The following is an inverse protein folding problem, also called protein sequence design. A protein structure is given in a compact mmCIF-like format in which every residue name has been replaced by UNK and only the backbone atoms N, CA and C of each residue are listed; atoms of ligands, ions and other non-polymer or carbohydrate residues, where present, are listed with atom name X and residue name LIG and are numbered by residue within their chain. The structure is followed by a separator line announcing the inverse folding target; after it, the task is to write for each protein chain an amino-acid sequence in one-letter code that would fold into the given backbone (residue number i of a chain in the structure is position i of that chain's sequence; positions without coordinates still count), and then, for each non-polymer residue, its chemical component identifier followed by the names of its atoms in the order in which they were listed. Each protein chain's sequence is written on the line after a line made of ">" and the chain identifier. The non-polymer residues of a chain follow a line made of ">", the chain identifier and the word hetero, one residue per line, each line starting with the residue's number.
data_IF_562136079400
#
_entry.id   IF_562136079400
#
_cell.length_a   1.000
_cell.length_b   1.000
_cell.length_c   1.000
_cell.angle_alpha   90.00
_cell.angle_beta   90.00
_cell.angle_gamma   90.00
#
_symmetry.space_group_name_H-M   'P 1'
#
loop_
_entity.id
_entity.type
_entity.pdbx_description
1 polymer ?
#
# COMPACT_ATOMS: atom_id res chain seq x y z
N UNK A 1 9.16 1.85 -70.71
CA UNK A 1 8.40 0.92 -69.96
C UNK A 1 9.30 0.17 -68.87
N UNK A 2 9.96 -0.66 -69.78
CA UNK A 2 11.02 -1.59 -68.79
C UNK A 2 12.03 -0.77 -68.11
N UNK A 3 12.56 0.29 -68.53
CA UNK A 3 13.63 0.94 -67.71
C UNK A 3 12.88 1.19 -66.48
N UNK A 4 11.59 1.90 -66.71
CA UNK A 4 11.41 2.80 -65.19
C UNK A 4 10.33 1.85 -64.31
N UNK A 5 10.50 0.25 -64.57
CA UNK A 5 10.36 -1.51 -63.93
C UNK A 5 11.37 -1.18 -63.27
N UNK A 6 12.63 -1.82 -64.05
CA UNK A 6 13.73 -1.80 -63.16
C UNK A 6 14.81 -0.62 -62.18
N UNK A 7 14.14 0.71 -62.50
CA UNK A 7 14.61 1.49 -61.47
C UNK A 7 13.30 1.45 -60.51
N UNK A 8 12.37 1.33 -60.27
CA UNK A 8 11.31 1.31 -59.41
C UNK A 8 11.37 -0.04 -58.36
N UNK A 9 12.13 -1.24 -58.75
CA UNK A 9 12.58 -2.63 -58.59
C UNK A 9 13.82 -2.48 -58.04
N UNK A 10 14.96 -1.38 -58.13
CA UNK A 10 15.89 -1.18 -57.01
C UNK A 10 15.51 -0.18 -56.12
N UNK A 11 14.52 0.65 -56.34
CA UNK A 11 14.22 1.42 -54.77
C UNK A 11 13.37 0.81 -54.05
N UNK A 12 12.92 -0.31 -54.19
CA UNK A 12 11.98 -1.40 -53.91
C UNK A 12 12.64 -2.16 -52.74
N UNK A 13 14.17 -2.80 -53.71
CA UNK A 13 15.36 -3.58 -52.98
C UNK A 13 15.94 -2.86 -51.93
N UNK A 14 16.32 -1.20 -52.32
CA UNK A 14 17.14 -0.35 -51.16
C UNK A 14 15.91 -0.20 -50.42
N UNK A 15 14.80 -0.07 -50.61
CA UNK A 15 13.74 0.26 -49.19
C UNK A 15 13.64 -0.79 -48.47
N UNK A 16 14.03 -2.28 -48.70
CA UNK A 16 13.86 -3.12 -48.04
C UNK A 16 15.16 -3.78 -46.80
N UNK A 17 16.26 -3.31 -48.03
CA UNK A 17 17.66 -3.59 -47.77
C UNK A 17 17.63 -2.57 -46.08
N UNK A 18 17.31 -1.21 -46.16
CA UNK A 18 17.27 -0.43 -45.57
C UNK A 18 16.55 -0.52 -43.78
N UNK A 19 15.16 -1.56 -44.58
CA UNK A 19 13.96 -1.88 -43.16
C UNK A 19 14.47 -3.55 -42.85
N UNK A 20 15.46 -4.10 -43.22
CA UNK A 20 16.03 -5.37 -42.67
C UNK A 20 17.04 -5.12 -41.67
N UNK A 21 18.25 -3.67 -42.24
CA UNK A 21 19.12 -3.96 -41.24
C UNK A 21 18.68 -2.69 -40.05
N UNK A 22 17.68 -2.10 -40.14
CA UNK A 22 17.30 -1.20 -39.15
C UNK A 22 16.58 -2.33 -38.25
N UNK A 23 15.83 -3.60 -38.44
CA UNK A 23 15.16 -4.24 -38.06
C UNK A 23 16.60 -5.39 -37.03
N UNK A 24 17.43 -5.23 -37.86
CA UNK A 24 18.52 -6.21 -37.31
C UNK A 24 19.33 -5.14 -36.12
N UNK A 25 19.44 -4.34 -36.35
CA UNK A 25 20.02 -3.24 -35.02
C UNK A 25 19.46 -3.32 -34.00
N UNK A 26 17.78 -3.24 -34.33
CA UNK A 26 17.45 -3.28 -33.00
C UNK A 26 16.96 -4.90 -32.35
N UNK A 27 17.32 -5.98 -33.43
CA UNK A 27 17.87 -6.85 -32.53
C UNK A 27 18.86 -7.30 -31.80
N UNK A 28 19.74 -6.29 -32.51
CA UNK A 28 21.21 -6.85 -32.04
C UNK A 28 21.12 -5.78 -30.74
N UNK A 29 20.58 -4.56 -30.88
CA UNK A 29 20.37 -3.87 -29.60
C UNK A 29 19.44 -4.66 -27.89
N UNK A 30 18.55 -5.33 -28.54
CA UNK A 30 17.62 -6.37 -27.84
C UNK A 30 18.38 -7.23 -27.10
N UNK A 31 18.89 -8.09 -27.52
CA UNK A 31 20.16 -9.15 -27.56
C UNK A 31 21.30 -8.44 -26.38
N UNK A 32 21.63 -7.08 -26.83
CA UNK A 32 22.29 -6.89 -25.42
C UNK A 32 21.88 -6.61 -24.29
N UNK A 33 20.75 -5.63 -24.08
CA UNK A 33 19.97 -5.64 -23.42
C UNK A 33 19.80 -6.08 -22.47
N UNK A 34 18.94 -8.04 -22.97
CA UNK A 34 19.18 -9.02 -22.64
C UNK A 34 20.48 -9.66 -21.92
N UNK A 35 21.79 -9.95 -22.63
CA UNK A 35 22.67 -9.90 -21.76
C UNK A 35 23.24 -9.38 -20.65
N UNK A 36 22.89 -7.94 -20.53
CA UNK A 36 23.46 -7.27 -19.28
C UNK A 36 22.23 -7.23 -18.72
N UNK A 37 20.92 -7.79 -18.53
CA UNK A 37 19.84 -8.49 -17.67
C UNK A 37 20.30 -9.76 -16.97
N UNK A 38 21.09 -10.73 -18.17
CA UNK A 38 21.63 -12.09 -17.47
C UNK A 38 22.97 -11.50 -16.37
N UNK A 39 23.55 -10.85 -16.34
CA UNK A 39 24.87 -10.47 -15.78
C UNK A 39 24.22 -9.63 -14.66
N UNK A 40 23.00 -9.05 -14.83
CA UNK A 40 22.28 -8.74 -13.21
C UNK A 40 21.46 -9.88 -12.32
N UNK A 41 21.21 -10.52 -13.09
CA UNK A 41 20.38 -12.00 -12.43
C UNK A 41 21.77 -12.68 -11.89
N UNK A 42 22.75 -13.08 -12.71
CA UNK A 42 23.90 -13.65 -12.45
C UNK A 42 24.41 -12.64 -10.16
N UNK A 43 24.45 -11.17 -11.02
CA UNK A 43 25.47 -10.84 -9.49
C UNK A 43 24.11 -11.24 -8.02
N UNK A 44 22.45 -10.82 -8.69
CA UNK A 44 21.75 -11.05 -7.61
C UNK A 44 21.43 -12.35 -6.95
N UNK A 45 21.98 -13.53 -7.91
CA UNK A 45 22.21 -14.67 -7.34
C UNK A 45 23.69 -15.36 -6.11
N UNK A 46 24.16 -14.49 -5.96
CA UNK A 46 25.61 -14.48 -5.39
C UNK A 46 24.59 -14.74 -3.94
N UNK A 47 25.79 -15.64 -3.28
CA UNK A 47 25.32 -15.42 -1.84
C UNK A 47 25.68 -14.42 -0.97
N UNK A 48 26.44 -13.50 -1.19
CA UNK A 48 26.46 -12.14 -0.76
C UNK A 48 26.32 -11.05 -1.55
N UNK A 49 24.92 -10.63 -2.16
CA UNK A 49 24.60 -9.67 -3.40
C UNK A 49 25.18 -8.21 -2.83
N UNK A 50 25.97 -7.34 -4.24
CA UNK A 50 26.37 -6.03 -3.55
C UNK A 50 25.25 -5.36 -3.12
N UNK A 51 25.07 -4.58 -2.00
CA UNK A 51 24.37 -3.82 -1.40
C UNK A 51 23.58 -2.08 -2.60
N UNK A 52 24.36 -2.25 -3.31
CA UNK A 52 24.00 -1.52 -4.84
C UNK A 52 23.29 -1.74 -5.51
N UNK A 53 22.73 -3.03 -5.63
CA UNK A 53 21.85 -3.87 -6.39
C UNK A 53 20.06 -3.26 -5.50
N UNK A 54 20.19 -2.78 -4.35
CA UNK A 54 19.07 -2.00 -4.05
C UNK A 54 18.76 -0.91 -4.69
N UNK A 55 19.47 -0.24 -5.38
CA UNK A 55 19.58 1.16 -6.24
C UNK A 55 18.96 0.77 -7.59
N UNK A 56 18.77 -0.78 -8.06
CA UNK A 56 18.66 -1.17 -9.50
C UNK A 56 17.45 -1.26 -8.98
N UNK A 57 16.10 -1.49 -8.50
CA UNK A 57 14.98 -1.56 -9.15
C UNK A 57 14.70 -0.34 -9.69
N UNK A 58 14.74 0.68 -9.70
CA UNK A 58 14.14 2.10 -10.07
C UNK A 58 14.50 2.07 -11.68
N UNK A 59 15.30 1.90 -12.05
CA UNK A 59 15.72 2.48 -13.43
C UNK A 59 15.62 1.27 -14.28
N UNK A 60 15.25 -0.26 -13.31
CA UNK A 60 14.96 -1.14 -14.27
C UNK A 60 13.01 -0.87 -14.49
N UNK A 61 12.69 -0.68 -13.59
CA UNK A 61 11.05 0.04 -13.35
C UNK A 61 11.00 1.11 -14.79
N UNK A 62 11.73 1.89 -14.69
CA UNK A 62 12.02 3.03 -16.08
C UNK A 62 11.90 2.14 -17.32
N UNK A 63 12.97 1.19 -17.75
CA UNK A 63 12.71 0.09 -18.40
C UNK A 63 12.08 -0.80 -19.12
N UNK A 64 10.74 -1.46 -17.63
CA UNK A 64 9.74 -1.95 -17.97
C UNK A 64 9.21 -1.03 -18.56
N UNK A 65 8.64 -0.02 -18.00
CA UNK A 65 7.39 1.25 -18.32
C UNK A 65 7.52 1.72 -20.14
N UNK A 66 9.17 1.71 -20.23
CA UNK A 66 9.36 2.09 -21.46
C UNK A 66 9.40 0.79 -22.49
N UNK A 67 9.60 -0.11 -22.46
CA UNK A 67 9.36 -1.24 -23.06
C UNK A 67 8.23 -2.20 -23.17
N UNK A 68 6.63 -1.91 -21.97
CA UNK A 68 5.66 -2.05 -21.97
C UNK A 68 4.60 -1.81 -23.29
N UNK A 69 4.50 -0.71 -23.84
CA UNK A 69 3.79 0.01 -25.13
C UNK A 69 4.43 -0.94 -26.77
N UNK A 70 5.67 -1.58 -26.30
CA UNK A 70 6.48 -1.94 -27.79
C UNK A 70 6.53 -3.27 -27.64
N UNK A 71 5.48 -4.11 -28.58
CA UNK A 71 5.56 -5.69 -28.56
C UNK A 71 6.77 -6.40 -28.92
N UNK A 72 7.66 -5.69 -29.98
CA UNK A 72 9.41 -6.21 -29.92
C UNK A 72 9.74 -6.29 -29.24
N UNK A 73 9.41 -5.31 -27.31
CA UNK A 73 10.42 -5.21 -26.52
C UNK A 73 9.64 -6.28 -25.64
N UNK A 74 8.67 -6.68 -25.36
CA UNK A 74 8.23 -8.18 -24.88
C UNK A 74 9.09 -8.99 -24.11
N UNK A 75 9.76 -9.54 -24.55
CA UNK A 75 10.98 -10.39 -24.23
C UNK A 75 11.98 -9.48 -23.20
N UNK A 76 11.96 -8.40 -23.32
CA UNK A 76 12.99 -7.38 -22.57
C UNK A 76 11.87 -7.31 -21.74
N UNK A 77 10.96 -6.99 -21.33
CA UNK A 77 9.66 -6.56 -20.23
C UNK A 77 9.51 -8.22 -19.13
N UNK A 78 9.45 -8.94 -20.17
CA UNK A 78 9.45 -10.31 -19.65
C UNK A 78 10.74 -10.78 -18.68
N UNK A 79 11.77 -10.30 -18.92
CA UNK A 79 13.11 -10.73 -18.50
C UNK A 79 13.35 -9.83 -17.32
N UNK A 80 12.74 -8.37 -17.25
CA UNK A 80 13.01 -7.61 -16.75
C UNK A 80 12.27 -7.74 -15.56
N UNK A 81 10.92 -7.79 -15.61
CA UNK A 81 10.20 -8.48 -14.96
C UNK A 81 10.38 -9.62 -13.64
N UNK A 82 11.18 -10.61 -14.28
CA UNK A 82 11.57 -11.56 -13.78
C UNK A 82 13.18 -11.18 -12.59
N UNK A 83 14.15 -10.44 -13.07
CA UNK A 83 15.15 -9.92 -12.21
C UNK A 83 14.18 -9.20 -11.44
N UNK A 84 13.60 -7.63 -11.23
CA UNK A 84 13.20 -6.99 -10.61
C UNK A 84 12.26 -7.87 -9.27
N UNK A 85 11.69 -9.41 -9.88
CA UNK A 85 11.02 -9.55 -8.49
C UNK A 85 11.94 -10.47 -7.68
N UNK A 86 13.32 -10.79 -8.32
CA UNK A 86 14.15 -11.28 -7.85
C UNK A 86 14.77 -10.44 -7.11
N UNK A 87 15.30 -9.00 -7.27
CA UNK A 87 15.81 -8.04 -6.76
C UNK A 87 14.90 -7.55 -5.41
N UNK A 88 13.60 -7.89 -5.51
CA UNK A 88 12.77 -7.63 -4.40
C UNK A 88 12.65 -8.39 -3.39
N UNK A 89 13.03 -9.77 -3.12
CA UNK A 89 13.56 -10.37 -2.85
C UNK A 89 14.63 -10.61 -2.15
N UNK A 90 15.73 -9.70 -2.50
CA UNK A 90 16.74 -9.91 -1.94
C UNK A 90 17.02 -9.42 -0.31
N UNK A 91 17.81 -10.53 0.32
CA UNK A 91 18.37 -10.30 1.84
C UNK A 91 19.40 -9.44 2.10
N UNK A 92 19.52 -8.15 2.59
CA UNK A 92 20.76 -7.68 3.25
C UNK A 92 21.09 -8.69 4.23
N UNK A 93 22.38 -9.63 4.73
CA UNK A 93 22.03 -9.75 6.22
C UNK A 93 23.42 -9.73 6.84
N UNK A 94 24.58 -9.36 5.77
CA UNK A 94 25.16 -7.99 6.43
C UNK A 94 25.32 -7.11 7.32
N UNK A 95 25.66 -6.65 7.81
CA UNK A 95 25.86 -5.18 8.75
C UNK A 95 25.54 -4.57 7.19
N UNK A 96 24.93 -3.41 8.02
CA UNK A 96 24.60 -2.37 6.92
C UNK A 96 25.94 -1.43 6.36
N UNK A 97 25.95 -1.46 5.05
CA UNK A 97 27.12 -0.53 4.30
C UNK A 97 27.07 0.77 4.10
N UNK A 98 27.38 1.33 5.40
CA UNK A 98 27.18 2.58 5.59
C UNK A 98 28.29 3.86 4.47
N UNK A 99 29.42 2.97 4.11
CA UNK A 99 30.14 3.66 2.79
C UNK A 99 29.79 3.62 1.07
N UNK A 100 28.66 2.45 1.30
CA UNK A 100 27.98 2.46 0.02
C UNK A 100 26.66 2.93 -0.27
N UNK A 101 26.17 2.86 0.81
CA UNK A 101 24.37 3.04 0.51
C UNK A 101 24.42 3.90 2.17
N UNK A 102 24.20 5.21 2.10
CA UNK A 102 23.92 6.17 2.69
C UNK A 102 22.20 6.08 2.73
N UNK A 103 21.80 6.13 4.30
CA UNK A 103 20.28 6.26 4.61
C UNK A 103 19.31 7.24 3.55
N UNK A 104 19.93 8.34 3.86
CA UNK A 104 19.46 9.57 2.73
C UNK A 104 19.32 9.08 1.46
N UNK A 105 20.35 8.06 0.89
CA UNK A 105 20.01 7.70 -0.77
C UNK A 105 19.16 6.84 -0.41
N UNK A 106 18.65 6.16 0.27
CA UNK A 106 18.09 4.74 0.34
C UNK A 106 16.09 6.22 0.32
N UNK A 107 15.97 7.32 1.16
CA UNK A 107 15.16 7.68 1.18
C UNK A 107 14.82 8.56 -0.46
N UNK A 108 15.77 8.94 -1.27
CA UNK A 108 15.35 9.33 -2.34
C UNK A 108 15.33 8.54 -3.16
N UNK A 109 15.63 7.10 -3.04
CA UNK A 109 15.19 5.78 -3.80
C UNK A 109 13.72 6.00 -3.25
N UNK A 110 12.79 5.73 -2.19
CA UNK A 110 11.69 5.63 -2.03
C UNK A 110 10.84 6.82 -2.53
N UNK A 111 11.07 8.21 -2.13
CA UNK A 111 10.47 8.89 -2.86
C UNK A 111 9.99 8.77 -4.29
N UNK A 112 11.49 8.82 -4.80
CA UNK A 112 11.68 8.55 -6.70
C UNK A 112 10.41 7.13 -6.93
N UNK A 113 10.37 6.07 -6.22
CA UNK A 113 9.46 5.19 -6.48
C UNK A 113 8.15 5.57 -6.13
N UNK A 114 7.93 6.14 -5.10
CA UNK A 114 6.64 6.70 -4.97
C UNK A 114 6.01 7.50 -5.78
N UNK A 115 6.65 9.06 -6.54
CA UNK A 115 7.00 9.84 -7.26
C UNK A 115 6.35 8.93 -8.70
N UNK A 116 7.15 7.86 -9.17
CA UNK A 116 6.93 7.24 -10.13
C UNK A 116 5.56 6.02 -10.04
N UNK A 117 5.18 5.52 -8.91
CA UNK A 117 3.78 5.30 -8.96
C UNK A 117 2.52 6.15 -8.99
N UNK A 118 2.90 7.13 -8.50
CA UNK A 118 1.53 8.41 -9.18
C UNK A 118 1.66 8.58 -10.31
N UNK A 119 2.77 8.89 -11.08
CA UNK A 119 2.88 9.16 -12.60
C UNK A 119 2.90 8.08 -13.58
N UNK A 120 2.17 7.01 -12.72
CA UNK A 120 2.24 5.78 -13.83
C UNK A 120 1.15 5.73 -14.48
N UNK A 121 1.49 5.76 -15.80
CA UNK A 121 -0.12 5.59 -16.77
C UNK A 121 0.04 4.16 -17.53
N UNK A 122 0.98 4.04 -18.17
CA UNK A 122 1.55 2.77 -19.06
C UNK A 122 2.15 1.95 -17.86
N UNK A 123 2.23 0.87 -18.58
CA UNK A 123 2.52 -0.56 -17.78
C UNK A 123 1.68 -1.65 -17.27
N UNK A 124 1.04 -1.36 -17.46
CA UNK A 124 -0.19 -2.64 -16.98
C UNK A 124 0.03 -2.95 -15.78
N UNK A 125 -0.62 -4.20 -15.08
CA UNK A 125 -0.63 -4.72 -14.00
C UNK A 125 0.73 -5.10 -13.83
N UNK A 126 1.48 -5.47 -14.61
CA UNK A 126 3.25 -6.16 -14.22
C UNK A 126 3.90 -5.01 -13.55
N UNK A 127 3.97 -3.89 -13.94
CA UNK A 127 4.87 -3.18 -13.38
C UNK A 127 4.48 -2.58 -12.16
N UNK A 128 2.92 -2.63 -11.82
CA UNK A 128 2.09 -1.52 -10.65
C UNK A 128 2.80 -2.83 -9.61
N UNK A 129 2.59 -3.78 -9.91
CA UNK A 129 2.88 -4.76 -8.91
C UNK A 129 4.51 -5.13 -9.06
N UNK A 130 5.71 -4.96 -9.98
CA UNK A 130 7.12 -4.65 -9.22
C UNK A 130 7.20 -3.38 -8.93
N UNK A 131 6.66 -2.54 -8.69
CA UNK A 131 6.96 -1.49 -8.45
C UNK A 131 6.40 -1.46 -6.72
N UNK A 132 5.01 -2.38 -6.65
CA UNK A 132 4.73 -2.44 -5.05
C UNK A 132 5.92 -3.45 -4.55
N UNK A 133 6.46 -4.22 -5.17
CA UNK A 133 7.26 -5.33 -4.22
C UNK A 133 8.89 -4.14 -4.11
N UNK A 134 8.90 -3.47 -5.55
CA UNK A 134 10.33 -2.70 -4.83
C UNK A 134 10.23 -2.04 -3.67
N UNK A 135 9.14 -1.28 -3.55
CA UNK A 135 8.76 -0.05 -2.21
C UNK A 135 8.46 -0.86 -1.42
N UNK A 136 8.12 -2.13 -1.06
CA UNK A 136 7.93 -3.00 -0.43
C UNK A 136 9.17 -3.69 0.51
N UNK A 137 10.11 -4.05 -0.56
CA UNK A 137 11.52 -4.42 -0.96
C UNK A 137 12.39 -3.25 0.50
N UNK A 138 12.28 -2.13 0.21
CA UNK A 138 13.13 -0.95 0.71
C UNK A 138 12.89 -0.57 1.97
N UNK A 139 11.58 -0.70 2.12
CA UNK A 139 11.27 -0.88 3.41
C UNK A 139 11.37 -1.70 4.44
N UNK A 140 11.32 -2.99 4.05
CA UNK A 140 12.00 -4.36 4.53
C UNK A 140 13.11 -4.15 4.99
N UNK A 141 14.24 -3.51 3.96
CA UNK A 141 15.71 -3.44 4.17
C UNK A 141 15.48 -1.93 5.31
N UNK A 142 15.35 -1.32 5.32
CA UNK A 142 15.35 -0.19 6.09
C UNK A 142 15.12 -0.78 7.95
N UNK A 143 13.83 -1.69 7.65
CA UNK A 143 13.18 -2.27 8.77
C UNK A 143 14.46 -2.89 9.47
N UNK A 144 14.86 -3.61 8.77
CA UNK A 144 15.71 -5.16 8.63
C UNK A 144 17.03 -4.49 9.94
N UNK A 145 17.67 -3.44 9.19
CA UNK A 145 18.52 -2.91 9.45
C UNK A 145 18.77 -1.66 10.70
N UNK A 146 17.19 -1.63 11.40
CA UNK A 146 16.72 -0.21 12.65
C UNK A 146 17.10 0.80 12.26
N UNK A 147 16.89 1.53 10.34
CA UNK A 147 16.97 2.41 10.25
C UNK A 147 15.91 3.28 10.53
N UNK A 148 14.48 2.44 10.30
CA UNK A 148 13.20 2.85 10.69
C UNK A 148 12.78 2.15 12.06
N UNK A 149 12.53 2.88 13.04
CA UNK A 149 12.09 2.73 14.14
C UNK A 149 10.67 3.19 14.27
N UNK A 150 9.86 2.58 14.16
CA UNK A 150 8.29 3.26 14.06
C UNK A 150 8.35 3.28 15.74
N UNK A 151 8.42 4.33 16.12
CA UNK A 151 8.38 4.52 17.89
C UNK A 151 6.63 4.34 17.56
N UNK A 152 6.14 3.37 18.63
CA UNK A 152 4.45 3.54 19.48
C UNK A 152 5.03 5.50 19.91
N UNK A 153 4.92 6.30 18.68
CA UNK A 153 4.52 7.59 19.51
C UNK A 153 3.01 7.81 19.90
N UNK A 154 3.36 7.93 21.30
CA UNK A 154 1.82 8.19 21.92
C UNK A 154 0.99 9.62 20.60
N UNK A 155 -0.31 9.41 20.27
CA UNK A 155 -0.50 10.22 19.79
C UNK A 155 -0.45 11.80 20.42
N UNK A 156 0.86 12.67 19.63
CA UNK A 156 1.60 13.87 20.40
C UNK A 156 0.13 14.77 20.02
N UNK A 157 -0.36 15.17 20.95
CA UNK A 157 -1.47 15.82 21.67
C UNK A 157 -0.96 17.57 20.69
N UNK A 158 -0.40 18.03 19.63
CA UNK A 158 0.03 18.67 18.86
C UNK A 158 -1.28 18.33 17.67
N UNK A 159 -2.53 18.46 17.93
CA UNK A 159 -3.83 19.24 17.49
C UNK A 159 -4.79 20.23 17.44
N UNK A 160 -3.69 21.43 18.69
CA UNK A 160 -3.86 22.40 19.23
C UNK A 160 -3.64 23.71 18.01
N UNK A 161 -3.88 23.92 16.45
CA UNK A 161 -3.64 25.01 15.92
C UNK A 161 -3.82 25.06 14.86
N UNK A 162 -5.04 23.91 14.63
CA UNK A 162 -5.76 24.46 13.38
C UNK A 162 -7.18 24.38 13.64
N UNK A 163 -7.81 25.23 13.92
CA UNK A 163 -8.81 26.00 13.44
C UNK A 163 -9.20 26.86 14.23
N UNK A 164 -9.18 28.20 12.99
CA UNK A 164 -9.83 29.53 12.84
C UNK A 164 -9.54 29.91 11.67
N UNK A 165 -9.93 29.64 10.45
CA UNK A 165 -10.50 30.55 9.60
C UNK A 165 -11.46 29.92 8.14
N UNK A 166 -12.73 30.05 9.48
CA UNK A 166 -13.68 30.51 8.40
C UNK A 166 -14.19 31.02 8.57
N UNK A 167 -14.07 31.91 7.27
CA UNK A 167 -14.99 33.21 6.79
C UNK A 167 -16.06 33.25 5.78
N UNK A 168 -17.14 33.25 5.66
CA UNK A 168 -18.21 33.11 4.74
C UNK A 168 -18.02 33.72 3.54
N UNK A 169 -18.84 33.52 2.28
CA UNK A 169 -19.52 34.54 2.11
C UNK A 169 -20.20 33.88 0.79
N UNK A 170 -21.26 33.60 0.77
CA UNK A 170 -22.71 33.28 -0.40
C UNK A 170 -21.95 34.67 -0.82
N UNK A 171 -22.25 34.58 -2.34
CA UNK A 171 -22.92 35.27 -3.51
C UNK A 171 -22.70 34.35 -4.90
N UNK A 172 -23.74 34.51 -5.74
CA UNK A 172 -23.93 34.00 -6.78
C UNK A 172 -23.99 34.56 -7.70
N UNK A 173 -23.52 34.14 -8.94
CA UNK A 173 -23.87 34.13 -10.16
C UNK A 173 -22.76 33.48 -11.08
N UNK A 174 -24.11 32.46 -11.59
CA UNK A 174 -23.70 31.75 -13.32
C UNK A 174 -23.37 32.48 -14.39
N UNK A 175 -21.89 32.15 -14.48
CA UNK A 175 -21.53 32.04 -16.31
C UNK A 175 -21.51 31.08 -16.83
N UNK A 176 -22.09 30.22 -18.09
CA UNK A 176 -21.32 29.45 -19.07
C UNK A 176 -20.69 30.04 -19.75
N UNK A 177 -19.13 29.46 -19.66
CA UNK A 177 -18.71 29.70 -21.19
C UNK A 177 -18.08 28.67 -21.69
N UNK A 178 -18.06 27.89 -22.65
CA UNK A 178 -17.63 26.96 -23.62
C UNK A 178 -16.44 27.03 -23.46
N UNK A 179 -15.67 25.59 -23.96
CA UNK A 179 -13.94 25.27 -24.04
C UNK A 179 -13.66 25.42 -26.38
N UNK A 180 -13.21 26.17 -26.33
CA UNK A 180 -12.53 26.11 -27.97
C UNK A 180 -11.80 25.37 -27.91
N UNK A 181 -11.67 24.54 -29.57
CA UNK A 181 -10.11 23.87 -29.44
C UNK A 181 -9.41 24.81 -29.93
N UNK A 182 -7.51 24.55 -29.10
CA UNK A 182 -6.93 24.66 -30.31
C UNK A 182 -5.64 23.80 -29.31
N UNK A 183 -5.41 23.18 -29.68
CA UNK A 183 -4.57 22.97 -31.27
C UNK A 183 -2.59 23.77 -30.59
N UNK A 184 -2.09 23.40 -30.29
CA UNK A 184 -0.17 23.07 -30.81
C UNK A 184 0.59 22.93 -30.41
N UNK A 185 1.47 21.81 -30.38
CA UNK A 185 2.73 21.68 -29.74
C UNK A 185 4.05 22.24 -29.55
N UNK A 186 4.72 22.12 -27.94
CA UNK A 186 6.29 22.94 -27.97
C UNK A 186 7.19 21.75 -27.97
N UNK A 187 8.05 21.14 -27.84
CA UNK A 187 8.90 20.57 -28.20
C UNK A 187 10.24 20.94 -27.37
N UNK A 188 10.23 20.94 -25.99
CA UNK A 188 11.29 21.55 -25.44
C UNK A 188 12.38 20.41 -25.22
N UNK A 189 13.41 20.49 -25.78
CA UNK A 189 14.68 19.85 -25.67
C UNK A 189 15.32 20.26 -23.98
N UNK A 190 16.14 19.43 -23.37
CA UNK A 190 16.90 19.66 -22.26
C UNK A 190 18.35 19.13 -22.29
N UNK A 191 19.37 20.55 -22.56
CA UNK A 191 20.52 19.99 -23.00
C UNK A 191 21.29 20.82 -21.21
N UNK A 192 21.68 20.03 -20.67
CA UNK A 192 23.18 20.41 -19.81
C UNK A 192 23.40 21.30 -18.58
N UNK A 193 23.56 20.78 -17.89
CA UNK A 193 24.04 21.54 -16.47
C UNK A 193 24.86 20.73 -15.92
N UNK A 194 26.27 20.21 -15.60
CA UNK A 194 27.30 20.09 -14.91
C UNK A 194 27.77 21.11 -14.70
N UNK A 195 28.49 20.90 -13.13
CA UNK A 195 29.24 22.21 -12.75
C UNK A 195 29.15 21.89 -11.07
N UNK A 196 30.01 21.55 -10.56
CA UNK A 196 30.75 22.06 -9.06
C UNK A 196 30.31 20.80 -8.33
N UNK A 197 31.95 20.86 -7.21
CA UNK A 197 33.04 21.10 -6.74
C UNK A 197 32.65 21.69 -5.51
N UNK A 198 33.02 20.78 -4.45
CA UNK A 198 33.09 21.57 -3.48
C UNK A 198 33.33 19.84 -2.39
N UNK A 199 34.55 19.46 -1.79
CA UNK A 199 35.51 20.66 -0.18
C UNK A 199 35.26 19.56 0.23
N UNK A 200 36.62 18.79 1.13
CA UNK A 200 36.46 18.41 1.91
C UNK A 200 36.36 18.21 3.15
N UNK A 201 35.70 17.89 4.02
CA UNK A 201 34.71 18.55 5.11
C UNK A 201 35.52 16.87 6.60
N UNK A 202 36.52 17.48 7.29
CA UNK A 202 37.17 16.38 8.15
C UNK A 202 36.00 15.56 8.85
N UNK A 203 35.96 14.57 9.38
CA UNK A 203 35.20 13.85 10.18
C UNK A 203 34.92 13.75 11.75
N UNK A 204 34.79 14.89 12.17
CA UNK A 204 34.11 14.87 13.54
C UNK A 204 32.78 13.55 13.49
N UNK A 205 33.43 12.95 14.47
CA UNK A 205 32.59 11.58 14.93
C UNK A 205 31.30 12.58 15.75
N UNK A 206 30.13 12.04 14.73
CA UNK A 206 29.21 12.30 15.17
C UNK A 206 28.33 11.06 15.70
N UNK A 207 27.86 11.31 16.84
CA UNK A 207 27.34 10.15 17.90
C UNK A 207 25.94 9.68 17.40
N UNK A 208 25.99 8.46 16.41
CA UNK A 208 25.06 7.49 15.66
C UNK A 208 23.52 7.75 16.16
N UNK A 209 23.21 8.06 17.44
CA UNK A 209 22.02 7.80 18.09
C UNK A 209 20.72 8.44 17.71
N UNK A 210 21.14 9.72 17.16
CA UNK A 210 20.13 10.71 17.00
C UNK A 210 19.20 10.55 15.68
N UNK A 211 19.94 10.29 14.54
CA UNK A 211 19.55 10.03 13.39
C UNK A 211 18.12 9.13 12.68
N UNK A 212 18.20 7.93 13.58
CA UNK A 212 17.21 6.84 13.17
C UNK A 212 15.67 7.43 12.71
N UNK A 213 15.38 8.44 14.45
CA UNK A 213 14.46 8.89 14.39
C UNK A 213 13.57 10.46 13.67
N UNK A 214 14.63 10.86 12.92
CA UNK A 214 14.28 11.47 11.84
C UNK A 214 14.31 11.25 10.29
N UNK A 215 14.84 9.88 10.16
CA UNK A 215 14.49 9.38 8.90
C UNK A 215 13.50 8.56 9.17
N UNK A 216 12.72 8.13 10.43
CA UNK A 216 11.49 7.49 10.65
C UNK A 216 10.19 8.57 10.14
N UNK A 217 10.50 9.23 10.87
CA UNK A 217 9.58 10.50 10.50
C UNK A 217 9.29 11.20 9.04
N UNK A 218 10.65 11.27 8.05
CA UNK A 218 10.66 11.46 6.51
C UNK A 218 9.63 10.34 5.99
N UNK A 219 10.43 8.86 6.31
CA UNK A 219 9.58 7.81 5.68
C UNK A 219 7.74 8.16 5.54
N UNK A 220 7.72 8.12 7.53
CA UNK A 220 5.78 8.26 7.69
C UNK A 220 5.61 9.18 6.67
N UNK A 221 5.95 10.20 6.74
CA UNK A 221 5.59 11.62 6.48
C UNK A 221 5.45 11.47 4.56
N UNK A 222 6.19 10.69 4.02
CA UNK A 222 6.36 10.33 2.61
C UNK A 222 4.89 9.67 2.68
N UNK A 223 5.12 8.25 3.17
CA UNK A 223 4.02 7.15 2.95
C UNK A 223 2.69 7.75 3.42
N UNK A 224 2.46 8.60 4.68
CA UNK A 224 1.00 9.74 4.86
C UNK A 224 0.49 10.53 3.42
N UNK A 225 1.57 11.29 2.80
CA UNK A 225 1.42 11.85 1.63
C UNK A 225 0.76 10.78 0.09
N UNK A 226 1.30 9.83 0.24
CA UNK A 226 0.79 9.19 -0.83
C UNK A 226 -0.56 8.33 -0.41
N UNK A 227 -0.71 7.92 0.48
CA UNK A 227 -1.92 7.40 1.13
C UNK A 227 -2.90 8.47 1.07
N UNK A 228 -3.24 9.42 1.86
CA UNK A 228 -3.69 10.99 1.51
C UNK A 228 -4.13 10.86 0.32
N UNK A 229 -3.19 11.20 -0.99
CA UNK A 229 -3.41 11.16 -2.37
C UNK A 229 -4.05 9.84 -2.71
N UNK A 230 -4.15 9.03 -2.07
CA UNK A 230 -4.46 7.47 -2.88
C UNK A 230 -5.93 7.91 -2.68
N UNK A 231 -6.55 8.14 -1.12
CA UNK A 231 -7.76 8.50 -0.76
C UNK A 231 -8.63 10.02 -1.23
N UNK A 232 -7.89 11.05 -1.67
CA UNK A 232 -8.67 12.20 -1.94
C UNK A 232 -8.29 12.81 -3.40
N UNK A 233 -7.32 12.18 -4.13
CA UNK A 233 -7.11 12.99 -5.66
C UNK A 233 -8.17 12.03 -6.73
N UNK A 234 -8.64 12.31 -7.21
CA UNK A 234 -9.30 11.72 -8.96
C UNK A 234 -8.36 10.88 -9.43
N UNK A 235 -7.05 11.09 -9.95
CA UNK A 235 -6.43 10.39 -10.50
C UNK A 235 -5.04 10.08 -9.83
N UNK A 236 -5.74 9.52 -8.75
CA UNK A 236 -3.94 8.71 -8.05
C UNK A 236 -3.94 7.24 -8.78
N UNK A 237 -2.44 6.87 -9.32
CA UNK A 237 -2.41 5.89 -9.71
C UNK A 237 -1.34 5.17 -9.20
N UNK A 238 -1.60 5.13 -7.64
CA UNK A 238 -1.10 4.60 -6.54
C UNK A 238 -1.76 3.34 -6.82
N UNK A 239 -1.60 1.89 -6.45
CA UNK A 239 -1.86 1.28 -6.98
C UNK A 239 -2.28 0.84 -5.64
N UNK A 240 -4.34 -0.11 -5.37
CA UNK A 240 -4.50 0.03 -3.85
C UNK A 240 -3.77 -1.52 -3.32
N UNK A 241 -2.94 -2.12 -3.84
CA UNK A 241 -2.22 -3.57 -3.24
C UNK A 241 -0.94 -2.99 -2.65
N UNK A 242 -0.21 -1.47 -3.00
CA UNK A 242 0.77 -0.96 -2.47
C UNK A 242 0.50 -1.50 -1.27
N UNK A 243 -0.63 0.02 -0.50
CA UNK A 243 -1.54 -0.17 0.55
C UNK A 243 -1.89 -1.27 1.13
N UNK A 244 -2.15 -1.69 0.53
CA UNK A 244 -2.98 -3.29 1.20
C UNK A 244 -1.53 -4.17 1.92
N UNK A 245 -0.37 -4.32 0.98
CA UNK A 245 1.09 -5.37 1.14
C UNK A 245 1.44 -4.16 2.29
N UNK A 246 1.64 -2.74 2.09
CA UNK A 246 2.70 -2.32 3.06
C UNK A 246 2.01 -2.77 4.02
N UNK A 247 0.50 -2.64 4.74
CA UNK A 247 -0.49 -2.73 5.83
C UNK A 247 0.41 -4.42 6.31
N UNK A 248 0.22 -5.13 5.77
CA UNK A 248 -0.16 -7.05 5.98
C UNK A 248 1.88 -7.09 6.10
N UNK A 249 2.68 -6.32 5.57
CA UNK A 249 3.84 -6.76 5.01
C UNK A 249 4.67 -5.45 6.61
N UNK A 250 4.73 -4.73 6.73
CA UNK A 250 5.34 -3.65 7.90
C UNK A 250 3.59 -3.40 9.00
N UNK A 251 3.04 -4.44 10.03
CA UNK A 251 2.00 -3.99 10.79
C UNK A 251 2.49 -2.59 11.15
N UNK A 252 3.70 -2.08 11.70
CA UNK A 252 4.35 -0.83 13.06
C UNK A 252 4.02 0.14 12.37
N UNK A 253 4.40 0.26 10.94
CA UNK A 253 4.12 1.21 10.13
C UNK A 253 2.99 1.58 9.72
N UNK A 254 2.43 -0.07 9.58
CA UNK A 254 0.88 0.79 9.13
C UNK A 254 0.05 1.45 10.38
N UNK A 255 0.19 0.42 11.75
CA UNK A 255 -0.30 1.92 13.00
C UNK A 255 -0.27 2.87 12.80
N UNK A 256 1.07 3.51 12.00
CA UNK A 256 1.45 4.83 12.29
C UNK A 256 0.70 5.44 11.43
N UNK A 257 0.15 4.94 9.86
CA UNK A 257 -0.67 5.51 9.25
C UNK A 257 -2.00 5.29 9.44
N UNK A 258 -2.47 4.74 10.18
CA UNK A 258 -3.93 4.30 10.94
C UNK A 258 -4.78 5.50 11.25
N UNK A 259 -3.86 6.75 11.94
CA UNK A 259 -4.76 8.10 11.85
C UNK A 259 -4.92 8.93 10.49
N UNK A 260 -4.51 8.27 9.51
CA UNK A 260 -4.27 9.06 8.21
C UNK A 260 -5.55 7.93 7.25
N UNK A 261 -5.70 6.74 7.29
CA UNK A 261 -6.68 6.03 6.65
C UNK A 261 -7.93 6.11 7.67
N UNK A 262 -8.06 6.40 8.92
CA UNK A 262 -9.15 6.20 9.63
C UNK A 262 -9.82 7.89 9.38
N UNK A 263 -9.65 9.18 9.08
CA UNK A 263 -9.54 10.06 8.33
C UNK A 263 -10.59 10.04 7.45
N UNK A 264 -10.45 9.04 6.15
CA UNK A 264 -11.02 8.52 4.91
C UNK A 264 -11.93 7.22 5.05
N UNK A 265 -11.99 6.75 6.22
CA UNK A 265 -13.11 5.76 6.30
C UNK A 265 -14.55 6.27 5.83
N UNK A 266 -15.22 7.30 6.43
CA UNK A 266 -16.15 8.29 6.13
C UNK A 266 -16.10 9.26 5.24
N UNK A 267 -14.84 9.98 4.79
CA UNK A 267 -14.60 11.12 3.82
C UNK A 267 -13.44 10.91 2.70
N UNK A 268 -13.61 9.76 2.67
CA UNK A 268 -12.69 9.43 1.25
C UNK A 268 -13.86 10.28 -0.15
N UNK A 269 -12.53 10.49 -0.82
CA UNK A 269 -13.39 11.19 -1.77
C UNK A 269 -14.67 9.87 -2.95
N UNK A 270 -14.79 8.90 -2.40
CA UNK A 270 -16.27 8.08 -3.05
C UNK A 270 -16.23 6.88 -2.39
N UNK A 271 -17.26 6.34 -2.20
CA UNK A 271 -17.81 5.06 -1.33
C UNK A 271 -16.82 4.37 -1.57
N UNK A 272 -16.77 4.03 -3.22
CA UNK A 272 -15.44 2.81 -3.22
C UNK A 272 -14.00 2.71 -2.27
N UNK A 273 -13.51 3.91 -2.51
CA UNK A 273 -12.11 4.31 -1.43
C UNK A 273 -12.76 4.49 -0.06
N UNK A 274 -14.28 4.62 0.68
CA UNK A 274 -14.58 4.41 1.77
C UNK A 274 -14.16 3.22 2.26
N UNK A 275 -14.61 2.32 1.38
CA UNK A 275 -14.96 0.81 1.44
C UNK A 275 -13.56 0.09 1.69
N UNK A 276 -12.48 0.77 0.89
CA UNK A 276 -10.66 0.53 0.80
C UNK A 276 -10.09 0.95 2.27
N UNK A 277 -10.54 1.86 2.67
CA UNK A 277 -9.61 2.57 3.94
C UNK A 277 -10.87 1.34 4.83
N UNK A 278 -11.61 0.91 5.19
CA UNK A 278 -12.41 0.31 6.03
C UNK A 278 -12.05 -1.42 5.62
N UNK A 279 -11.35 -1.90 4.31
CA UNK A 279 -10.87 -2.66 4.46
C UNK A 279 -8.73 -2.82 5.14
N UNK A 280 -8.16 -1.34 4.65
CA UNK A 280 -6.78 -1.48 5.49
C UNK A 280 -7.35 -1.36 6.91
N UNK A 281 -8.51 -0.80 7.43
CA UNK A 281 -8.26 -0.66 8.95
C UNK A 281 -8.82 -2.45 9.48
N UNK A 282 -9.92 -2.87 8.51
CA UNK A 282 -9.93 -4.45 9.02
C UNK A 282 -8.55 -5.35 9.24
N UNK A 283 -7.58 -4.83 8.52
CA UNK A 283 -6.37 -5.56 7.98
C UNK A 283 -5.68 -5.23 9.65
N UNK A 284 -5.42 -3.56 9.81
CA UNK A 284 -4.69 -3.52 10.65
C UNK A 284 -5.50 -4.07 12.14
N UNK A 285 -6.74 -4.21 12.55
CA UNK A 285 -7.58 -4.60 13.73
C UNK A 285 -7.31 -6.04 13.63
N UNK A 286 -6.94 -6.80 12.65
CA UNK A 286 -6.29 -8.51 12.65
C UNK A 286 -5.38 -8.20 12.74
N UNK A 287 -4.27 -7.65 12.97
CA UNK A 287 -2.75 -7.68 12.94
C UNK A 287 -2.24 -7.09 14.10
N UNK A 288 -3.36 -6.38 15.27
CA UNK A 288 -2.82 -5.59 16.42
C UNK A 288 -1.98 -6.33 16.97
N UNK A 289 -2.15 -8.15 17.75
CA UNK A 289 -1.45 -8.70 18.25
C UNK A 289 -0.08 -8.57 17.80
N UNK A 290 0.05 -8.73 16.57
CA UNK A 290 1.98 -8.30 16.14
C UNK A 290 2.71 -7.63 16.61
N UNK A 291 2.16 -6.46 16.74
CA UNK A 291 2.84 -4.79 17.30
C UNK A 291 3.07 -5.06 18.20
N UNK A 292 2.11 -4.62 19.45
CA UNK A 292 1.74 -4.75 20.91
C UNK A 292 2.44 -5.60 21.61
N UNK A 293 3.16 -6.44 21.60
CA UNK A 293 4.07 -7.11 22.84
C UNK A 293 4.20 -6.17 24.17
N UNK A 294 4.65 -5.30 23.84
CA UNK A 294 4.92 -4.04 24.92
C UNK A 294 3.95 -3.90 25.87
N UNK A 295 3.85 -4.87 26.81
CA UNK A 295 2.85 -4.69 27.77
C UNK A 295 2.45 -3.26 28.66
N UNK A 296 3.93 -2.71 29.04
CA UNK A 296 3.51 -0.78 28.97
C UNK A 296 2.48 0.03 28.01
N UNK A 297 2.27 -0.23 26.76
CA UNK A 297 1.90 0.66 25.83
C UNK A 297 -0.13 0.71 26.29
N UNK A 298 -0.77 1.41 25.89
CA UNK A 298 -2.12 1.53 25.73
C UNK A 298 -2.63 0.49 24.49
N UNK A 299 -3.23 0.04 24.44
CA UNK A 299 -3.68 -1.20 23.43
C UNK A 299 -3.70 -0.37 21.69
N UNK A 300 -3.30 -0.32 20.79
CA UNK A 300 -3.80 0.63 19.93
C UNK A 300 -4.58 1.04 19.21
N UNK A 301 -5.50 -0.42 19.64
CA UNK A 301 -6.82 -0.24 19.50
C UNK A 301 -7.77 0.72 20.34
N UNK A 302 -7.42 0.77 21.66
CA UNK A 302 -7.63 2.03 22.66
C UNK A 302 -7.82 3.13 21.82
N UNK A 303 -6.33 3.52 21.43
CA UNK A 303 -6.36 5.01 20.67
C UNK A 303 -7.22 5.14 19.23
N UNK A 304 -7.32 4.23 18.94
CA UNK A 304 -7.79 4.25 17.49
C UNK A 304 -9.61 3.84 17.61
N UNK A 305 -9.95 3.63 18.35
CA UNK A 305 -11.50 3.44 18.73
C UNK A 305 -12.19 4.07 18.83
N UNK A 306 -12.06 5.56 20.16
CA UNK A 306 -12.89 6.63 19.97
C UNK A 306 -13.36 7.47 18.69
N UNK A 307 -12.25 7.19 17.57
CA UNK A 307 -12.59 8.08 16.40
C UNK A 307 -12.82 6.64 15.47
N UNK A 308 -12.54 5.73 15.33
CA UNK A 308 -12.37 4.77 14.18
C UNK A 308 -14.67 4.28 14.45
N UNK A 309 -15.09 4.01 15.87
CA UNK A 309 -16.55 3.49 15.91
C UNK A 309 -17.70 4.68 15.26
N UNK A 310 -17.50 6.02 15.61
CA UNK A 310 -18.85 7.30 14.99
C UNK A 310 -18.73 7.39 13.63
N UNK A 311 -16.90 6.94 12.69
CA UNK A 311 -17.20 7.05 11.51
C UNK A 311 -17.98 5.94 10.83
N UNK A 312 -17.33 5.06 11.73
CA UNK A 312 -18.48 3.48 11.17
C UNK A 312 -19.44 3.36 11.20
N UNK A 313 -19.75 4.19 12.32
CA UNK A 313 -21.53 4.17 12.88
C UNK A 313 -22.21 5.28 11.32
N UNK A 314 -21.53 6.27 11.26
CA UNK A 314 -21.83 7.08 10.10
C UNK A 314 -21.78 6.88 9.15
N UNK A 315 -20.61 6.05 8.30
CA UNK A 315 -20.31 5.44 7.24
C UNK A 315 -22.08 4.37 6.50
N UNK A 316 -22.09 3.39 8.13
CA UNK A 316 -23.20 2.68 8.08
C UNK A 316 -24.72 3.30 7.44
N UNK A 317 -24.85 4.13 8.79
CA UNK A 317 -26.15 4.82 8.71
C UNK A 317 -26.31 5.84 7.16
N UNK A 318 -25.36 5.68 6.18
CA UNK A 318 -25.12 6.18 5.37
C UNK A 318 -26.14 6.61 3.98
N UNK A 319 -26.94 7.08 3.76
CA UNK A 319 -28.21 7.37 2.84
C UNK A 319 -27.29 7.08 0.89
N UNK A 320 -27.78 6.30 0.28
CA UNK A 320 -27.16 6.99 -0.97
C UNK A 320 -25.78 5.53 -1.15
N UNK A 321 -25.71 5.03 -0.12
CA UNK A 321 -24.13 4.62 -0.35
C UNK A 321 -24.63 2.83 -1.21
N UNK A 322 -24.52 2.65 -1.76
CA UNK A 322 -24.33 1.02 -2.29
C UNK A 322 -24.01 -0.13 -1.93
N UNK A 323 -25.19 -1.37 -1.50
CA UNK A 323 -25.07 -2.63 -0.81
C UNK A 323 -23.46 -2.77 -1.21
N UNK A 324 -23.10 -3.05 -2.32
CA UNK A 324 -21.51 -3.88 -2.09
C UNK A 324 -20.62 -2.64 -1.53
N UNK A 325 -20.83 -1.43 -1.63
CA UNK A 325 -19.55 -0.59 -0.30
C UNK A 325 -20.31 -0.95 0.76
N UNK A 326 -21.19 -1.28 1.31
CA UNK A 326 -20.94 -1.62 2.74
C UNK A 326 -20.53 -3.41 3.38
N UNK A 327 -19.97 -3.60 2.39
CA UNK A 327 -19.62 -4.94 2.55
C UNK A 327 -18.60 -4.99 3.75
N UNK A 328 -17.28 -4.11 3.04
CA UNK A 328 -16.22 -3.56 4.17
C UNK A 328 -16.86 -3.65 5.42
N UNK A 329 -17.46 -2.43 5.40
CA UNK A 329 -17.76 -1.65 6.53
C UNK A 329 -18.49 -2.71 7.51
N UNK A 330 -19.49 -3.46 7.42
CA UNK A 330 -19.35 -4.69 8.17
C UNK A 330 -18.86 -5.75 8.64
N UNK A 331 -17.31 -5.85 7.47
CA UNK A 331 -16.78 -6.47 7.97
C UNK A 331 -15.66 -6.26 9.01
N UNK A 332 -15.48 -4.93 9.20
CA UNK A 332 -14.12 -4.17 9.71
C UNK A 332 -14.96 -4.07 11.02
N UNK A 333 -16.72 -3.44 11.35
CA UNK A 333 -17.73 -3.79 12.46
C UNK A 333 -17.66 -5.11 13.24
N UNK A 334 -17.45 -6.20 12.52
CA UNK A 334 -17.47 -7.37 13.37
C UNK A 334 -16.46 -7.96 13.66
N UNK A 335 -15.03 -7.52 12.93
CA UNK A 335 -13.61 -7.62 13.38
C UNK A 335 -13.57 -6.81 14.49
N UNK A 336 -14.10 -5.44 14.99
CA UNK A 336 -13.75 -4.08 15.34
C UNK A 336 -14.29 -4.80 16.87
N UNK A 337 -16.04 -5.24 17.26
CA UNK A 337 -16.02 -6.17 18.18
C UNK A 337 -15.41 -7.51 18.28
N UNK A 338 -14.79 -8.25 17.98
CA UNK A 338 -14.06 -9.35 17.97
C UNK A 338 -12.79 -9.11 18.84
N UNK A 339 -12.22 -7.44 17.84
CA UNK A 339 -10.67 -7.05 18.47
C UNK A 339 -11.07 -6.44 19.93
N UNK A 340 -11.90 -5.80 20.42
CA UNK A 340 -12.54 -5.01 21.58
C UNK A 340 -13.07 -6.51 22.51
N UNK A 341 -13.70 -7.39 22.23
CA UNK A 341 -13.69 -8.71 23.42
C UNK A 341 -12.78 -9.27 23.80
N UNK A 342 -11.65 -8.76 22.46
CA UNK A 342 -10.46 -10.44 23.11
C UNK A 342 -9.28 -9.19 23.78
N UNK A 343 -9.81 -7.97 24.24
CA UNK A 343 -8.76 -6.68 24.95
C UNK A 343 -9.50 -5.80 26.05
N UNK A 344 -9.04 -6.66 26.88
CA UNK A 344 -10.03 -5.95 28.11
C UNK A 344 -8.94 -4.50 28.63
N UNK A 345 -8.35 -4.45 28.23
CA UNK A 345 -7.86 -2.74 28.39
C UNK A 345 -8.98 -1.70 27.68
N UNK A 346 -10.27 -2.26 26.76
CA UNK A 346 -11.22 -1.63 26.45
C UNK A 346 -12.55 -1.56 27.24
N UNK A 347 -12.24 -0.29 27.61
CA UNK A 347 -13.24 0.01 28.53
C UNK A 347 -14.70 0.02 28.96
N UNK A 348 -15.02 0.08 27.40
CA UNK A 348 -16.48 -0.33 27.53
C UNK A 348 -17.24 -1.05 25.90
N UNK A 349 -16.72 -2.16 25.81
CA UNK A 349 -17.01 -2.94 24.95
C UNK A 349 -18.52 -3.22 24.63
N UNK A 350 -19.64 -3.00 25.47
CA UNK A 350 -20.86 -2.78 25.61
C UNK A 350 -21.45 -1.68 24.57
N UNK A 351 -21.14 -0.33 25.17
CA UNK A 351 -21.28 0.85 24.34
C UNK A 351 -20.69 0.25 22.94
N UNK A 352 -19.59 0.29 22.55
CA UNK A 352 -19.52 -0.38 21.00
C UNK A 352 -20.03 -1.08 20.27
N UNK A 353 -20.73 -2.45 21.16
CA UNK A 353 -21.96 -3.00 20.48
C UNK A 353 -22.88 -3.04 20.36
N UNK A 354 -23.73 -1.63 21.03
CA UNK A 354 -24.75 -1.32 21.27
C UNK A 354 -24.72 0.32 19.86
N UNK A 355 -23.49 0.64 19.81
CA UNK A 355 -23.49 2.03 18.81
C UNK A 355 -23.37 1.25 17.59
N UNK A 356 -22.74 -0.11 16.80
CA UNK A 356 -22.92 -1.13 15.92
C UNK A 356 -24.25 -1.63 15.75
N UNK A 357 -24.38 -2.29 16.66
CA UNK A 357 -26.04 -2.64 16.36
C UNK A 357 -27.22 -1.70 15.88
N UNK A 358 -26.97 -0.60 16.01
CA UNK A 358 -28.07 0.93 16.18
C UNK A 358 -27.44 1.17 14.56
N UNK A 359 -26.38 1.34 14.42
CA UNK A 359 -25.89 1.42 13.05
C UNK A 359 -26.16 0.71 11.95
N UNK A 360 -26.11 -0.56 12.33
CA UNK A 360 -26.35 -1.72 10.89
C UNK A 360 -28.11 -2.02 10.66
N UNK A 361 -28.45 -1.84 12.06
CA UNK A 361 -30.17 -1.54 12.04
C UNK A 361 -30.84 -0.57 11.24
N UNK A 362 -29.89 0.58 11.47
CA UNK A 362 -30.30 1.81 10.41
C UNK A 362 -29.70 1.80 8.93
N UNK A 363 -28.91 1.22 9.11
CA UNK A 363 -28.04 0.91 7.17
C UNK A 363 -29.25 -0.91 6.68
N UNK A 364 -29.78 -1.63 7.33
CA UNK A 364 -31.10 -2.54 6.75
C UNK A 364 -32.34 -1.92 6.38
N UNK A 365 -32.95 -1.13 7.19
CA UNK A 365 -33.67 0.07 6.63
C UNK A 365 -33.57 0.98 5.70
N UNK A 366 -32.18 1.25 5.37
CA UNK A 366 -32.10 2.67 4.25
C UNK A 366 -31.67 1.59 3.03
N UNK A 367 -31.44 0.53 3.06
CA UNK A 367 -31.50 -0.59 2.27
C UNK A 367 -32.38 -1.59 1.44
N UNK A 368 -33.39 -1.41 2.42
CA UNK A 368 -34.51 -2.23 1.92
C UNK A 368 -34.16 -3.35 0.87
N UNK A 369 -34.71 -3.62 -0.07
CA UNK A 369 -34.56 -5.18 -0.79
C UNK A 369 -33.21 -5.21 -0.85
N UNK A 370 -32.36 -4.65 -1.02
CA UNK A 370 -30.67 -4.69 -1.59
C UNK A 370 -30.25 -4.77 -0.20
N UNK A 371 -30.48 -4.57 1.15
CA UNK A 371 -30.39 -5.25 2.21
C UNK A 371 -29.87 -6.97 2.11
N UNK A 372 -30.77 -7.82 1.50
CA UNK A 372 -30.55 -9.05 1.55
C UNK A 372 -29.22 -9.67 0.74
N UNK A 373 -28.23 -9.14 -0.17
CA UNK A 373 -27.04 -9.20 -0.12
C UNK A 373 -25.93 -9.29 1.22
N UNK A 374 -26.72 -8.23 2.12
CA UNK A 374 -25.49 -8.13 3.06
C UNK A 374 -26.08 -9.04 4.15
N UNK A 375 -27.37 -9.58 4.45
CA UNK A 375 -27.83 -9.89 5.69
C UNK A 375 -27.24 -10.75 5.90
N UNK A 376 -26.37 -11.65 5.49
CA UNK A 376 -25.26 -12.57 6.20
C UNK A 376 -24.22 -12.13 7.11
N UNK A 377 -23.46 -10.56 6.50
CA UNK A 377 -22.77 -10.18 7.41
C UNK A 377 -23.24 -9.33 8.03
N UNK A 378 -24.37 -8.62 8.18
CA UNK A 378 -24.77 -7.84 9.36
C UNK A 378 -25.47 -8.80 10.37
N UNK A 379 -26.05 -10.07 10.29
CA UNK A 379 -26.51 -10.96 11.31
C UNK A 379 -24.70 -11.38 12.05
N UNK A 380 -23.89 -11.34 11.58
CA UNK A 380 -22.81 -11.82 12.17
C UNK A 380 -22.10 -10.57 13.29
N UNK A 381 -22.69 -9.31 12.96
CA UNK A 381 -22.67 -8.27 13.89
C UNK A 381 -23.30 -8.39 14.72
N UNK A 382 -24.51 -8.40 14.42
CA UNK A 382 -26.01 -8.19 15.51
C UNK A 382 -25.51 -9.42 16.63
N UNK A 383 -25.32 -10.70 15.64
CA UNK A 383 -25.20 -11.71 17.15
C UNK A 383 -24.07 -11.93 18.09
N UNK A 384 -22.79 -11.47 17.44
CA UNK A 384 -21.97 -10.89 18.06
C UNK A 384 -22.21 -10.12 19.43
N UNK A 385 -22.70 -8.62 18.81
CA UNK A 385 -23.30 -7.99 20.04
C UNK A 385 -23.86 -8.32 21.11
N UNK A 386 -25.01 -9.36 20.59
CA UNK A 386 -25.97 -9.79 21.42
C UNK A 386 -25.03 -10.51 22.68
N UNK A 387 -24.20 -11.17 22.11
CA UNK A 387 -23.29 -11.99 23.03
C UNK A 387 -22.50 -11.07 24.18
N UNK A 388 -21.83 -9.85 23.59
CA UNK A 388 -21.45 -9.47 24.33
C UNK A 388 -22.58 -8.56 25.30
N UNK A 389 -23.37 -8.03 24.85
CA UNK A 389 -24.31 -7.81 26.13
C UNK A 389 -24.89 -8.54 26.88
N UNK A 390 -25.15 -9.66 26.51
CA UNK A 390 -25.29 -11.16 27.38
C UNK A 390 -24.69 -11.26 28.42
N UNK A 391 -23.36 -10.50 28.46
CA UNK A 391 -22.20 -10.93 29.66
C UNK A 391 -21.81 -12.42 29.25
N UNK A 392 -20.52 -12.20 30.30
CA UNK A 392 -20.11 -13.82 30.41
C UNK A 392 -21.18 -14.47 30.72
N UNK A 393 -21.97 -15.40 29.88
CA UNK A 393 -22.63 -16.80 30.90
C UNK A 393 -21.49 -17.29 31.91
N UNK A 394 -22.13 -16.75 33.23
CA UNK A 394 -21.12 -17.38 33.86
C UNK A 394 -21.26 -18.44 34.04
N UNK A 395 -19.99 -19.28 33.78
CA UNK A 395 -19.39 -20.96 33.50
C UNK A 395 -20.52 -21.38 35.08
N UNK A 396 -21.32 -21.42 34.96
CA UNK A 396 -22.01 -22.43 36.12
C UNK A 396 -21.04 -22.55 36.73
N UNK A 397 -20.79 -22.50 37.74
CA UNK A 397 -20.01 -23.39 39.06
C UNK A 397 -20.91 -24.57 38.64
N UNK A 398 -20.23 -25.97 38.36
CA UNK A 398 -20.70 -26.73 37.79
C UNK A 398 -19.88 -27.65 39.54
N UNK A 399 -20.75 -27.14 40.22
CA UNK A 399 -20.66 -27.93 41.78
C UNK A 399 -21.24 -28.77 41.62
N UNK A 400 -20.41 -30.26 41.67
CA UNK A 400 -21.09 -31.56 41.99
C UNK A 400 -21.92 -32.18 41.19
N UNK A 401 -21.67 -32.79 40.46
CA UNK A 401 -22.33 -33.94 39.66
C UNK A 401 -21.87 -35.26 40.27
N UNK A 402 -21.90 -35.53 41.15
CA UNK A 402 -21.30 -37.12 41.82
C UNK A 402 -21.66 -38.48 40.95
N UNK A 403 -20.79 -39.13 40.64
CA UNK A 403 -20.91 -40.74 40.56
C UNK A 403 -21.54 -41.07 39.08
N UNK A 404 -20.88 -42.08 37.78
CA UNK A 404 -21.34 -43.36 37.10
C UNK A 404 -20.66 -42.92 36.05
N UNK A 405 -19.39 -43.63 35.76
CA UNK A 405 -19.57 -45.08 35.81
C UNK A 405 -18.85 -45.85 34.84
N UNK A 406 -17.82 -46.58 34.99
CA UNK A 406 -16.99 -47.31 33.87
C UNK A 406 -17.78 -47.76 32.63
N UNK A 407 -16.96 -47.80 31.60
CA UNK A 407 -16.69 -49.15 30.72
C UNK A 407 -15.41 -48.85 29.72
N UNK A 408 -14.17 -49.55 30.15
CA UNK A 408 -13.08 -50.23 29.26
C UNK A 408 -13.60 -50.89 27.90
N UNK A 409 -13.33 -50.54 26.47
CA UNK A 409 -13.26 -51.53 25.83
C UNK A 409 -12.76 -50.68 24.84
N UNK A 410 -11.41 -51.35 24.06
CA UNK A 410 -10.58 -52.45 23.85
C UNK A 410 -10.06 -52.25 22.75
N UNK A 411 -8.50 -53.29 22.66
CA UNK A 411 -7.71 -52.78 21.30
C UNK A 411 -8.04 -53.34 20.12
N UNK A 412 -7.61 -52.47 18.95
CA UNK A 412 -6.92 -53.08 18.12
C UNK A 412 -5.95 -52.93 17.47
N UNK A 413 -4.99 -53.52 17.11
CA UNK A 413 -3.83 -53.60 15.97
C UNK A 413 -4.09 -54.07 14.74
N UNK A 414 -3.77 -53.37 13.59
CA UNK A 414 -3.51 -53.96 12.55
C UNK A 414 -2.35 -52.92 11.72
N UNK A 415 -0.97 -53.41 11.92
CA UNK A 415 -0.63 -54.12 10.16
C UNK A 415 -0.21 -52.84 9.68
#
# INVERSE_FOLDING_TARGET
>A
MAAADSMLAAMLRLRMDKQSAKKEKVQQLLHFKLRVLDLIDALAKRSAPPASLLLLPLPMLRVMISAAPKPAERPLLERTTGVVRRLAKLTVRSPWPNEDLSPARLMKELEALISLAEKLRTGGTEVASALTETVLMLLRVMSQHRLITPSPSTPHANASTAAATTNGSSDSSAVQSKPSKAKKGKKRSLESAEGGGGDGGSGAGVSAEGSGGELTSQVLDLLRGAVRRFYTQKNCRLHTKLVTELLRRQPSLGWSLAPTILTHVDDARDSYLCSEACTHMELLVQQRGGVLNDTANPSALSLVMPTLLPRLAALLSREGVRAKHLSAPLRLAHTLLKAARADDKVADVGAVAATLVTAVEAMKAQQGSAARSLSGQSQKVLSLATQIQAGPKGEGSGEGGPGSGKKSKQARKGT
#
